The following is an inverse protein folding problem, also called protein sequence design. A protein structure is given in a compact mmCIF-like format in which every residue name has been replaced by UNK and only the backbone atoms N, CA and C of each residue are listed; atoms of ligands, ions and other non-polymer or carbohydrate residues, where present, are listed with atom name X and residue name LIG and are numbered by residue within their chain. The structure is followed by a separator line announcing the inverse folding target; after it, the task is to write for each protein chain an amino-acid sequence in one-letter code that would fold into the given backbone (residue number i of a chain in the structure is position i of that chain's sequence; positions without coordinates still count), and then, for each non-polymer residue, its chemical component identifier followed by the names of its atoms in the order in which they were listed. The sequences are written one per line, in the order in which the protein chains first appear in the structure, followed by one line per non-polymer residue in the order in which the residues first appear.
data_IF_519565486078
#
_entry.id   IF_519565486078
#
_cell.length_a   1.000
_cell.length_b   1.000
_cell.length_c   1.000
_cell.angle_alpha   90.00
_cell.angle_beta   90.00
_cell.angle_gamma   90.00
#
_symmetry.space_group_name_H-M   'P 1'
#
loop_
_entity.id
_entity.type
_entity.pdbx_description
1 polymer ?
#
# COMPACT_ATOMS: atom_id res chain seq x y z
N UNK A 1 4.35 -0.18 -25.45
CA UNK A 1 4.19 -1.16 -24.04
C UNK A 1 2.55 -2.30 -23.97
N UNK A 2 3.32 -3.50 -23.90
CA UNK A 2 2.29 -4.83 -23.97
C UNK A 2 0.88 -4.20 -23.53
N UNK A 3 -0.41 -4.20 -24.02
CA UNK A 3 -1.76 -3.84 -23.59
C UNK A 3 -2.22 -5.04 -22.89
N UNK A 4 -2.27 -5.25 -22.12
CA UNK A 4 -3.17 -6.09 -20.91
C UNK A 4 -4.41 -5.53 -20.35
N UNK A 5 -5.12 -6.92 -20.73
CA UNK A 5 -6.98 -6.95 -20.52
C UNK A 5 -7.01 -7.04 -18.82
N UNK A 6 -6.85 -6.21 -18.57
CA UNK A 6 -7.76 -6.66 -16.77
C UNK A 6 -8.74 -7.60 -16.75
N UNK A 7 -9.10 -8.22 -17.33
CA UNK A 7 -10.32 -8.43 -17.33
C UNK A 7 -10.57 -10.59 -17.66
N UNK A 8 -9.18 -10.02 -18.55
CA UNK A 8 -8.63 -11.30 -19.11
C UNK A 8 -8.37 -12.14 -17.96
N UNK A 9 -8.74 -13.93 -18.79
CA UNK A 9 -8.51 -14.99 -17.24
C UNK A 9 -7.23 -15.13 -17.01
N UNK A 10 -6.23 -14.42 -17.74
CA UNK A 10 -4.74 -14.55 -17.54
C UNK A 10 -4.02 -13.38 -16.58
N UNK A 11 -4.96 -12.11 -16.38
CA UNK A 11 -5.03 -11.46 -15.58
C UNK A 11 -5.40 -11.90 -14.45
N UNK A 12 -6.31 -12.49 -14.06
CA UNK A 12 -7.47 -12.69 -13.11
C UNK A 12 -6.45 -13.74 -11.96
N UNK A 13 -6.05 -14.90 -12.96
CA UNK A 13 -5.26 -15.93 -12.16
C UNK A 13 -3.90 -15.15 -12.08
N UNK A 14 -3.31 -14.61 -12.76
CA UNK A 14 -1.83 -14.02 -11.81
C UNK A 14 -2.04 -13.08 -10.78
N UNK A 15 -3.24 -12.24 -10.99
CA UNK A 15 -3.71 -11.65 -9.53
C UNK A 15 -4.10 -12.39 -8.26
N UNK A 16 -4.49 -13.25 -8.35
CA UNK A 16 -4.78 -14.48 -7.68
C UNK A 16 -3.55 -14.61 -6.89
N UNK A 17 -2.77 -15.37 -7.70
CA UNK A 17 -1.33 -15.55 -7.30
C UNK A 17 -0.43 -14.61 -6.46
N UNK A 18 -0.52 -13.64 -6.83
CA UNK A 18 0.06 -12.29 -6.71
C UNK A 18 -1.02 -11.87 -4.93
N UNK A 19 -1.94 -12.49 -4.51
CA UNK A 19 -2.52 -12.49 -3.32
C UNK A 19 -1.92 -13.53 -2.60
N UNK A 20 -1.54 -14.34 -2.83
CA UNK A 20 -0.97 -15.72 -2.44
C UNK A 20 0.44 -15.17 -1.77
N UNK A 21 0.39 -14.77 -3.20
CA UNK A 21 1.89 -14.18 -2.15
C UNK A 21 2.21 -12.82 -1.40
N UNK A 22 1.35 -11.95 -1.50
CA UNK A 22 1.17 -11.38 -0.35
C UNK A 22 1.13 -11.64 0.94
N UNK A 23 -0.17 -12.85 0.86
CA UNK A 23 -0.20 -13.03 2.14
C UNK A 23 0.73 -14.26 3.01
N UNK A 24 1.45 -14.52 1.97
CA UNK A 24 2.78 -15.51 2.31
C UNK A 24 3.87 -14.68 2.83
N UNK A 25 4.11 -13.28 2.64
CA UNK A 25 4.92 -12.59 2.89
C UNK A 25 4.33 -11.82 3.91
N UNK A 26 3.30 -11.60 4.80
CA UNK A 26 2.66 -11.09 5.54
C UNK A 26 2.62 -11.97 6.67
N UNK A 27 2.51 -13.79 6.46
CA UNK A 27 2.98 -14.79 7.34
C UNK A 27 4.13 -14.65 7.86
N UNK A 28 5.27 -14.68 6.83
CA UNK A 28 6.41 -14.97 7.09
C UNK A 28 7.26 -13.47 7.94
N UNK A 29 6.72 -12.33 7.48
CA UNK A 29 7.32 -11.45 8.40
C UNK A 29 6.65 -10.97 9.51
N UNK A 30 5.16 -11.09 9.76
CA UNK A 30 4.44 -10.75 10.73
C UNK A 30 3.88 -9.27 10.18
N UNK A 31 3.52 -8.90 8.87
CA UNK A 31 3.27 -8.01 8.60
C UNK A 31 1.81 -8.15 8.24
N UNK A 32 1.11 -6.57 8.40
CA UNK A 32 -0.47 -6.32 7.89
C UNK A 32 -0.79 -5.60 6.85
N UNK A 33 -1.57 -5.88 6.00
CA UNK A 33 -2.28 -4.94 4.92
C UNK A 33 -2.72 -3.21 5.40
N UNK A 34 -2.59 -2.41 3.95
CA UNK A 34 -3.04 -1.51 4.73
C UNK A 34 -4.09 -1.51 5.02
N UNK A 35 -4.99 -0.61 5.89
CA UNK A 35 -6.38 -0.60 6.21
C UNK A 35 -7.14 0.12 4.99
N UNK A 36 -6.55 0.93 3.95
CA UNK A 36 -7.37 1.20 2.70
C UNK A 36 -7.13 0.46 1.85
N UNK A 37 -8.45 -0.48 1.50
CA UNK A 37 -8.36 -1.73 0.34
C UNK A 37 -7.85 -1.38 -0.85
N UNK A 38 -8.03 0.02 -1.46
CA UNK A 38 -7.81 0.38 -2.37
C UNK A 38 -6.27 0.41 -3.09
N UNK A 39 -5.94 0.74 -1.80
CA UNK A 39 -4.31 0.88 -1.71
C UNK A 39 -3.74 -0.96 -2.03
N UNK A 40 -4.29 -1.58 -1.30
CA UNK A 40 -3.70 -2.78 -1.20
C UNK A 40 -4.21 -3.83 -2.84
N UNK A 41 -5.46 -3.51 -3.44
CA UNK A 41 -5.98 -3.70 -4.75
C UNK A 41 -4.75 -3.02 -5.54
N UNK A 42 -5.04 -2.02 -5.79
CA UNK A 42 -4.12 -0.55 -6.69
C UNK A 42 -2.74 -1.61 -7.01
N UNK A 43 -2.15 -2.00 -5.37
CA UNK A 43 -0.31 -2.28 -5.59
C UNK A 43 -0.64 -4.14 -6.35
N UNK A 44 -1.09 -4.60 -5.52
CA UNK A 44 -1.60 -6.08 -6.26
C UNK A 44 -1.43 -5.99 -7.63
N UNK A 45 -2.95 -5.46 -8.35
CA UNK A 45 -2.81 -5.40 -9.85
C UNK A 45 -2.04 -4.64 -10.26
N UNK A 46 -1.03 -3.88 -10.04
CA UNK A 46 0.55 -3.09 -10.25
C UNK A 46 1.63 -4.77 -10.53
N UNK A 47 1.73 -5.41 -9.37
CA UNK A 47 2.69 -6.27 -9.16
C UNK A 47 2.42 -7.69 -9.86
N UNK A 48 1.11 -7.93 -10.18
CA UNK A 48 0.50 -8.91 -11.16
C UNK A 48 0.31 -8.55 -12.42
N UNK A 49 0.08 -7.07 -13.17
CA UNK A 49 0.80 -6.31 -14.35
C UNK A 49 2.61 -6.59 -14.41
N UNK A 50 3.07 -6.15 -13.82
CA UNK A 50 4.53 -6.56 -13.85
C UNK A 50 5.10 -8.01 -14.08
N UNK A 51 4.54 -8.73 -13.33
CA UNK A 51 4.69 -9.69 -13.74
C UNK A 51 4.43 -10.66 -14.85
N UNK A 52 3.66 -10.55 -15.52
CA UNK A 52 2.96 -10.62 -16.89
C UNK A 52 4.22 -10.13 -17.60
N UNK A 53 4.04 -8.80 -17.40
CA UNK A 53 5.25 -8.04 -18.82
C UNK A 53 6.75 -8.34 -18.83
N UNK A 54 6.93 -8.27 -17.41
CA UNK A 54 8.41 -8.63 -17.21
C UNK A 54 8.87 -10.31 -16.43
N UNK A 55 7.93 -10.27 -16.52
CA UNK A 55 8.13 -12.17 -15.90
C UNK A 55 8.81 -11.43 -13.95
N UNK A 56 8.42 -10.85 -13.46
CA UNK A 56 8.82 -10.58 -11.99
C UNK A 56 8.13 -9.82 -11.64
N UNK A 57 7.65 -10.01 -10.37
CA UNK A 57 6.75 -8.99 -10.01
C UNK A 57 7.69 -7.71 -8.89
N UNK A 58 8.24 -6.71 -10.12
CA UNK A 58 8.76 -5.61 -9.98
C UNK A 58 7.70 -4.49 -9.49
N UNK A 59 8.29 -3.56 -8.48
CA UNK A 59 7.51 -2.83 -7.54
C UNK A 59 6.52 -1.83 -8.19
N UNK A 60 5.61 -1.70 -8.23
CA UNK A 60 5.17 -0.97 -9.02
C UNK A 60 4.61 0.36 -9.06
N UNK A 61 5.21 0.79 -8.05
CA UNK A 61 5.29 2.32 -7.28
C UNK A 61 7.18 2.93 -8.07
N UNK A 62 7.53 2.46 -8.99
CA UNK A 62 8.96 2.73 -9.60
C UNK A 62 8.67 2.08 -10.45
N UNK A 63 9.32 3.14 -11.79
CA UNK A 63 9.50 2.59 -12.92
C UNK A 63 10.43 1.50 -13.02
N UNK A 64 9.80 0.39 -14.21
CA UNK A 64 11.58 -0.55 -14.51
C UNK A 64 12.26 0.18 -15.39
N UNK A 65 13.38 0.10 -15.21
CA UNK A 65 14.60 0.41 -16.20
C UNK A 65 14.89 -0.90 -16.88
N UNK A 66 14.87 -0.83 -18.64
CA UNK A 66 16.10 -1.69 -19.09
C UNK A 66 15.01 -2.52 -19.71
N UNK A 67 14.84 -2.29 -21.54
CA UNK A 67 14.39 -2.77 -22.57
C UNK A 67 14.19 -4.45 -22.30
N UNK A 68 15.14 -5.09 -22.13
CA UNK A 68 15.01 -6.02 -22.55
C UNK A 68 15.85 -7.08 -20.51
N UNK A 69 15.52 -7.83 -20.79
CA UNK A 69 16.04 -8.96 -19.09
C UNK A 69 17.16 -9.07 -18.84
N UNK A 70 18.21 -8.60 -19.87
CA UNK A 70 19.67 -8.54 -19.60
C UNK A 70 20.32 -7.12 -18.50
N UNK A 71 18.88 -6.18 -19.55
CA UNK A 71 19.34 -5.10 -18.79
C UNK A 71 18.58 -4.83 -18.09
N UNK A 72 17.65 -5.25 -17.55
CA UNK A 72 16.40 -5.18 -16.15
C UNK A 72 17.54 -5.99 -15.02
N UNK A 73 18.29 -6.91 -15.35
CA UNK A 73 19.02 -7.69 -14.61
C UNK A 73 20.10 -6.80 -13.68
N UNK A 74 20.73 -5.76 -14.71
CA UNK A 74 22.09 -5.09 -14.40
C UNK A 74 21.46 -3.74 -13.53
N UNK A 75 20.32 -3.08 -13.95
CA UNK A 75 19.48 -2.25 -13.70
C UNK A 75 19.18 -1.84 -11.98
N UNK A 76 18.98 -1.32 -10.83
CA UNK A 76 18.45 -1.87 -9.66
C UNK A 76 17.50 -1.76 -9.71
N UNK A 77 16.62 -2.19 -9.91
CA UNK A 77 14.70 -2.75 -10.45
C UNK A 77 14.24 -3.05 -8.84
N UNK A 78 13.73 -2.54 -8.27
CA UNK A 78 12.88 -3.53 -7.13
C UNK A 78 12.20 -4.44 -7.18
N UNK A 79 12.88 -5.74 -6.89
CA UNK A 79 11.49 -6.83 -6.68
C UNK A 79 10.92 -7.23 -5.82
N UNK A 80 9.50 -7.51 -5.63
CA UNK A 80 8.34 -7.14 -4.39
C UNK A 80 8.72 -8.82 -3.40
N UNK A 81 9.39 -8.82 -2.53
CA UNK A 81 9.13 -8.11 -1.30
C UNK A 81 10.97 -7.19 -1.80
N UNK A 82 10.47 -5.87 -1.53
CA UNK A 82 11.98 -5.05 -1.71
C UNK A 82 13.08 -4.71 -0.68
N UNK A 83 14.11 -5.02 -0.94
CA UNK A 83 15.32 -5.04 0.16
C UNK A 83 15.17 -3.49 0.83
N UNK A 84 14.59 -2.09 0.16
CA UNK A 84 14.22 -1.20 1.16
C UNK A 84 13.41 -1.31 1.93
N UNK A 85 12.10 -1.95 1.42
CA UNK A 85 11.08 -2.21 2.59
C UNK A 85 11.61 -2.96 3.49
N UNK A 86 12.25 -4.17 3.72
CA UNK A 86 12.29 -4.57 4.48
C UNK A 86 13.63 -4.31 5.32
N UNK A 87 14.34 -3.63 4.91
CA UNK A 87 15.38 -3.08 5.78
C UNK A 87 15.38 -1.97 6.06
N UNK A 88 14.54 -0.98 5.54
CA UNK A 88 14.49 0.38 6.18
C UNK A 88 12.90 0.98 6.15
N UNK A 89 12.19 0.59 5.62
CA UNK A 89 10.96 1.61 5.30
C UNK A 89 9.65 0.89 6.04
N UNK A 90 9.99 -0.37 6.41
CA UNK A 90 8.86 -0.74 7.55
C UNK A 90 9.60 -0.64 8.78
N UNK A 91 10.49 -0.94 9.10
CA UNK A 91 11.06 -0.78 10.25
C UNK A 91 11.08 1.01 10.78
N UNK A 92 11.43 1.40 10.05
CA UNK A 92 11.75 3.14 10.10
C UNK A 92 9.69 3.42 10.31
N UNK A 93 9.09 3.13 9.35
CA UNK A 93 7.87 4.04 8.77
C UNK A 93 6.88 3.25 8.88
N UNK A 94 6.76 2.35 9.56
CA UNK A 94 5.42 1.55 9.56
C UNK A 94 5.32 0.82 8.46
N UNK A 95 5.47 1.22 7.19
CA UNK A 95 5.12 0.76 6.10
C UNK A 95 5.95 0.67 5.09
N UNK A 96 5.73 -0.52 3.49
CA UNK A 96 6.43 0.03 2.74
C UNK A 96 6.12 0.90 1.78
N UNK A 97 6.88 1.93 1.15
CA UNK A 97 6.61 3.19 -0.06
C UNK A 97 5.06 2.62 -0.54
N UNK A 98 5.32 1.24 -1.03
CA UNK A 98 3.57 1.51 -2.00
C UNK A 98 2.50 1.17 -0.99
N UNK A 99 2.75 1.01 0.60
CA UNK A 99 1.59 0.60 1.35
C UNK A 99 1.07 -0.68 1.52
N UNK A 100 0.95 -1.34 0.76
CA UNK A 100 0.91 -2.86 0.61
C UNK A 100 1.32 -3.93 2.08
N UNK A 101 2.53 -3.78 2.81
CA UNK A 101 2.55 -4.82 3.52
C UNK A 101 3.15 -2.79 4.80
N UNK A 102 2.39 -3.55 5.93
CA UNK A 102 2.28 -2.38 6.81
C UNK A 102 2.86 -3.25 8.64
N UNK A 103 3.46 -2.55 9.42
CA UNK A 103 3.13 -3.40 10.84
C UNK A 103 2.17 -3.27 10.79
N UNK A 104 1.36 -4.57 12.07
CA UNK A 104 0.11 -4.01 12.41
C UNK A 104 -0.06 -3.17 13.46
N UNK A 105 0.82 -2.43 14.31
CA UNK A 105 0.85 -1.10 14.72
C UNK A 105 0.42 -0.04 13.99
N UNK A 106 0.93 0.16 12.55
CA UNK A 106 1.02 1.27 11.57
C UNK A 106 -0.55 1.05 11.44
N UNK A 107 -0.80 -0.18 10.82
CA UNK A 107 -2.23 -0.55 10.08
C UNK A 107 -3.38 -0.10 11.22
N UNK A 108 -3.14 -0.71 12.32
CA UNK A 108 -4.23 -0.27 13.25
C UNK A 108 -4.28 1.42 13.81
N UNK A 109 -2.60 1.77 13.64
CA UNK A 109 -3.13 3.67 14.13
C UNK A 109 -4.09 4.36 12.55
N UNK A 110 -3.52 4.09 11.57
CA UNK A 110 -3.90 4.19 10.42
C UNK A 110 -5.42 4.21 9.99
N UNK A 111 -5.75 3.00 10.02
CA UNK A 111 -7.49 2.79 10.40
C UNK A 111 -8.60 3.47 11.38
N UNK A 112 -7.28 4.12 12.19
CA UNK A 112 -8.51 4.77 13.36
C UNK A 112 -8.49 6.24 12.76
N UNK A 113 -7.49 6.66 12.29
CA UNK A 113 -6.98 7.92 11.28
C UNK A 113 -8.17 8.06 10.39
N UNK A 114 -8.32 6.64 8.91
CA UNK A 114 -9.01 7.09 8.08
C UNK A 114 -10.44 6.94 8.72
N UNK A 115 -11.03 6.53 9.96
CA UNK A 115 -11.68 6.59 10.63
C UNK A 115 -12.58 8.06 10.75
N UNK A 116 -11.24 8.39 11.44
CA UNK A 116 -11.45 9.98 12.17
C UNK A 116 -11.96 11.14 10.53
N UNK A 117 -10.97 10.85 9.74
CA UNK A 117 -11.60 11.72 8.64
C UNK A 117 -12.68 11.39 7.93
N UNK A 118 -13.00 10.43 7.61
CA UNK A 118 -14.46 9.92 7.43
C UNK A 118 -15.37 10.37 8.48
N UNK A 119 -15.72 10.70 9.35
CA UNK A 119 -16.27 10.83 9.98
C UNK A 119 -16.54 12.57 10.47
N UNK A 120 -15.16 13.72 10.25
CA UNK A 120 -15.68 15.00 10.33
C UNK A 120 -15.59 15.00 8.71
N UNK A 121 -15.59 14.24 7.19
CA UNK A 121 -15.56 15.04 6.03
C UNK A 121 -17.64 14.62 5.57
N UNK A 122 -17.48 13.93 6.32
CA UNK A 122 -19.16 13.20 5.93
C UNK A 122 -20.10 13.49 7.18
N UNK A 123 -19.91 13.70 8.36
CA UNK A 123 -21.16 13.38 9.57
C UNK A 123 -20.91 14.93 9.96
N UNK A 124 -22.10 15.43 10.04
CA UNK A 124 -22.93 16.46 11.18
C UNK A 124 -22.82 16.29 12.18
N UNK A 125 -21.82 14.87 12.99
CA UNK A 125 -21.79 14.58 14.27
C UNK A 125 -20.32 15.09 14.43
N UNK A 126 -20.10 15.86 15.70
CA UNK A 126 -18.86 15.99 16.32
C UNK A 126 -17.99 14.99 16.42
N UNK A 127 -16.75 15.39 16.87
CA UNK A 127 -15.93 14.36 17.60
C UNK A 127 -16.35 13.77 18.61
N UNK A 128 -16.16 12.74 19.49
CA UNK A 128 -16.51 12.31 20.63
C UNK A 128 -14.37 12.66 21.14
N UNK A 129 -14.36 12.64 22.52
CA UNK A 129 -13.38 13.41 23.07
C UNK A 129 -11.76 12.18 22.94
N UNK A 130 -12.33 11.48 22.53
CA UNK A 130 -11.03 10.14 22.14
C UNK A 130 -10.31 10.82 20.67
N UNK A 131 -11.12 10.79 19.79
CA UNK A 131 -11.55 11.06 18.23
C UNK A 131 -10.16 12.34 18.37
N UNK A 132 -11.37 13.17 18.83
CA UNK A 132 -10.57 14.85 19.02
C UNK A 132 -9.25 15.26 19.53
N UNK A 133 -8.49 14.03 20.67
CA UNK A 133 -7.46 14.09 21.42
C UNK A 133 -6.51 13.12 20.29
N UNK A 134 -6.92 12.60 19.24
CA UNK A 134 -5.94 11.80 18.57
C UNK A 134 -5.70 12.71 17.28
N UNK A 135 -7.12 13.50 16.99
CA UNK A 135 -7.33 14.54 15.87
C UNK A 135 -5.95 15.86 16.25
N UNK A 136 -5.94 15.89 17.56
CA UNK A 136 -4.71 16.83 17.83
C UNK A 136 -3.36 16.42 17.68
N UNK A 137 -3.22 15.12 17.73
CA UNK A 137 -1.66 14.61 17.84
C UNK A 137 -0.73 15.16 16.38
N UNK A 138 -2.19 15.24 15.06
CA UNK A 138 -1.30 15.49 14.16
C UNK A 138 -0.49 16.51 13.82
N UNK A 139 0.24 16.62 12.59
CA UNK A 139 1.39 17.89 12.76
C UNK A 139 0.61 18.87 11.82
N UNK A 140 -0.21 18.37 10.98
CA UNK A 140 -1.30 18.78 10.42
C UNK A 140 -2.80 19.14 9.93
N UNK A 141 -3.46 20.11 10.38
CA UNK A 141 -4.74 19.74 10.08
C UNK A 141 -5.70 20.80 9.15
N UNK A 142 -6.93 20.12 8.16
CA UNK A 142 -7.01 21.02 7.21
C UNK A 142 -8.35 21.34 8.30
N UNK A 143 -9.16 22.51 7.17
CA UNK A 143 -10.12 23.54 7.56
C UNK A 143 -11.22 22.63 8.12
N UNK A 144 -11.55 21.53 7.39
CA UNK A 144 -13.05 20.52 8.23
C UNK A 144 -12.38 20.39 9.67
N UNK A 145 -11.61 19.36 9.96
CA UNK A 145 -10.48 19.12 10.85
C UNK A 145 -10.15 20.25 12.06
N UNK A 146 -10.12 21.25 11.66
CA UNK A 146 -9.82 22.18 12.72
C UNK A 146 -11.55 23.10 13.28
N UNK A 147 -12.24 22.59 11.98
CA UNK A 147 -13.52 23.02 12.49
C UNK A 147 -14.53 22.01 13.87
N UNK A 148 -13.82 20.74 13.70
CA UNK A 148 -14.72 19.44 14.30
C UNK A 148 -13.84 19.43 15.43
N UNK A 149 -13.25 20.08 15.74
CA UNK A 149 -12.57 20.67 17.18
C UNK A 149 -12.89 21.43 17.83
N UNK A 150 -13.81 22.76 17.38
CA UNK A 150 -14.57 23.81 18.22
C UNK A 150 -15.93 23.61 18.88
#
# INVERSE_FOLDING_TARGET
MQQIDINSHEFQSELEKTWTFVEKVNAQFGFALNPNEEVNEGVAMGLARNKLIYGKRFCPCFMVVGENKEEQKVADNRICPCKPALEKEIPEDGLCHCGIFCTPEYALAQAKHDEIEEIVHQHSKGLNKEQARTLLKEEQLDGDELEALL
#
